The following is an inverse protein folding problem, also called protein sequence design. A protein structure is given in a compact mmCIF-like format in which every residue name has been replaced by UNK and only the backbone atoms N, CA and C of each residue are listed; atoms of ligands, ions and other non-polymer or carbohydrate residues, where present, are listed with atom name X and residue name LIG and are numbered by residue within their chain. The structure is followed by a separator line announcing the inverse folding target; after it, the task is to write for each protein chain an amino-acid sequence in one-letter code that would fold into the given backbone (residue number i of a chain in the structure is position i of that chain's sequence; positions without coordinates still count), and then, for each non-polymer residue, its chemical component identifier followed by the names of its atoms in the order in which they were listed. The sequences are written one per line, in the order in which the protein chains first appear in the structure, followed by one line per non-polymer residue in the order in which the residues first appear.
data_IF_768129920996
#
_entry.id   IF_768129920996
#
_cell.length_a   1.000
_cell.length_b   1.000
_cell.length_c   1.000
_cell.angle_alpha   90.00
_cell.angle_beta   90.00
_cell.angle_gamma   90.00
#
_symmetry.space_group_name_H-M   'P 1'
#
loop_
_entity.id
_entity.type
_entity.pdbx_description
1 polymer ?
#
# COMPACT_ATOMS: atom_id res chain seq x y z
N UNK A 1 -0.12 -13.71 -25.99
CA UNK A 1 0.40 -12.74 -26.96
C UNK A 1 0.66 -11.47 -26.39
N UNK A 2 0.88 -11.01 -27.74
CA UNK A 2 2.01 -9.39 -28.21
C UNK A 2 1.71 -8.69 -27.34
N UNK A 3 1.52 -7.72 -25.97
CA UNK A 3 1.10 -6.73 -25.63
C UNK A 3 1.68 -4.97 -26.09
N UNK A 4 3.28 -5.00 -26.42
CA UNK A 4 3.49 -3.60 -26.87
C UNK A 4 4.39 -4.10 -27.01
N UNK A 5 5.60 -3.04 -28.08
CA UNK A 5 6.43 -2.84 -28.18
C UNK A 5 6.89 -1.43 -28.14
N UNK A 6 8.43 -1.60 -27.54
CA UNK A 6 8.76 -0.10 -27.16
C UNK A 6 9.86 0.20 -27.98
N UNK A 7 10.70 1.77 -28.34
CA UNK A 7 11.77 1.97 -28.38
C UNK A 7 12.72 1.22 -29.96
N UNK A 8 12.01 -0.05 -30.44
CA UNK A 8 12.93 -1.10 -30.89
C UNK A 8 13.88 -2.22 -30.48
N UNK A 9 13.28 -1.80 -28.99
CA UNK A 9 14.56 -2.53 -27.99
C UNK A 9 14.11 -3.84 -27.02
N UNK A 10 12.58 -3.97 -27.17
CA UNK A 10 11.56 -4.59 -25.99
C UNK A 10 10.42 -5.05 -26.84
N UNK A 11 9.80 -6.14 -26.93
CA UNK A 11 9.10 -6.68 -27.21
C UNK A 11 8.51 -7.34 -25.81
N UNK A 12 7.07 -6.67 -25.69
CA UNK A 12 6.28 -7.15 -24.35
C UNK A 12 5.21 -8.23 -24.64
N UNK A 13 4.89 -9.36 -23.65
CA UNK A 13 4.67 -10.47 -23.93
C UNK A 13 3.15 -10.67 -22.93
N UNK A 14 2.27 -11.42 -23.08
CA UNK A 14 1.29 -12.13 -21.77
C UNK A 14 1.60 -13.17 -22.60
N UNK A 15 1.27 -14.48 -21.28
CA UNK A 15 1.39 -15.83 -22.05
C UNK A 15 0.62 -16.45 -20.44
N UNK A 16 -0.25 -17.31 -20.85
CA UNK A 16 -0.97 -17.96 -19.38
C UNK A 16 -0.57 -17.34 -18.12
N UNK A 17 0.20 -17.32 -17.49
CA UNK A 17 -0.01 -16.48 -15.59
C UNK A 17 1.52 -15.71 -15.73
N UNK A 18 2.03 -15.81 -16.89
CA UNK A 18 3.59 -15.17 -17.04
C UNK A 18 3.55 -13.69 -17.65
N UNK A 19 3.59 -12.63 -17.51
CA UNK A 19 4.04 -11.48 -18.51
C UNK A 19 5.73 -11.44 -18.50
N UNK A 20 6.20 -11.45 -19.94
CA UNK A 20 7.79 -11.58 -19.95
C UNK A 20 7.80 -10.64 -21.28
N UNK A 21 8.89 -9.63 -21.33
CA UNK A 21 9.76 -8.84 -21.91
C UNK A 21 11.03 -9.24 -22.46
N UNK A 22 10.94 -9.72 -23.79
CA UNK A 22 12.13 -10.06 -24.25
C UNK A 22 13.08 -8.60 -25.24
N UNK A 23 14.33 -8.56 -25.13
CA UNK A 23 15.29 -7.56 -25.04
C UNK A 23 15.46 -7.86 -26.65
N UNK A 24 15.34 -7.10 -27.47
CA UNK A 24 15.62 -7.13 -28.62
C UNK A 24 17.26 -6.63 -29.02
N UNK A 25 17.34 -5.90 -28.41
CA UNK A 25 18.86 -5.37 -28.36
C UNK A 25 19.42 -5.92 -27.44
N UNK A 26 21.01 -5.81 -26.99
CA UNK A 26 21.80 -5.97 -25.56
C UNK A 26 21.19 -4.35 -24.33
N UNK A 27 20.81 -5.33 -23.67
CA UNK A 27 20.77 -4.25 -22.15
C UNK A 27 21.43 -4.60 -21.17
N UNK A 28 21.75 -3.65 -20.61
CA UNK A 28 22.36 -3.81 -18.72
C UNK A 28 21.11 -4.11 -18.17
N UNK A 29 20.74 -5.36 -17.45
CA UNK A 29 19.99 -5.14 -16.17
C UNK A 29 20.50 -5.37 -14.78
N UNK A 30 19.36 -4.35 -14.27
CA UNK A 30 20.37 -4.84 -12.58
C UNK A 30 18.48 -5.45 -12.42
N UNK A 31 18.75 -6.72 -11.38
CA UNK A 31 17.60 -6.94 -10.68
C UNK A 31 17.50 -7.32 -9.27
N UNK A 32 16.44 -7.39 -8.49
CA UNK A 32 16.35 -8.33 -7.10
C UNK A 32 15.85 -9.58 -6.63
N UNK A 33 16.01 -9.93 -8.43
CA UNK A 33 15.50 -11.55 -8.19
C UNK A 33 16.60 -12.54 -6.94
N UNK A 34 15.93 -13.23 -6.38
CA UNK A 34 16.50 -14.07 -5.11
C UNK A 34 17.73 -15.32 -6.33
N UNK A 35 17.51 -15.65 -7.22
CA UNK A 35 18.24 -16.26 -8.45
C UNK A 35 19.54 -15.85 -8.36
N UNK A 36 20.35 -16.82 -9.24
CA UNK A 36 21.99 -15.92 -9.80
C UNK A 36 21.72 -15.17 -10.74
N UNK A 37 20.27 -15.09 -11.88
CA UNK A 37 19.82 -14.03 -11.99
C UNK A 37 19.82 -12.22 -11.58
N UNK A 38 20.44 -12.15 -10.45
CA UNK A 38 20.09 -11.45 -9.54
C UNK A 38 21.27 -10.74 -9.70
N UNK A 39 21.45 -9.43 -9.22
CA UNK A 39 22.43 -8.23 -9.51
C UNK A 39 22.75 -7.42 -10.87
N UNK A 40 23.47 -7.73 -11.63
CA UNK A 40 23.73 -6.96 -12.79
C UNK A 40 24.43 -7.28 -13.58
N UNK A 41 23.27 -8.01 -14.56
CA UNK A 41 23.63 -8.60 -15.97
C UNK A 41 23.81 -7.64 -17.44
N UNK A 42 24.64 -8.38 -18.02
CA UNK A 42 24.55 -7.60 -19.25
C UNK A 42 24.25 -8.86 -20.73
N UNK A 43 24.08 -10.51 -20.42
CA UNK A 43 24.20 -11.15 -21.04
C UNK A 43 22.49 -11.69 -20.98
N UNK A 44 21.55 -11.11 -20.33
CA UNK A 44 20.39 -11.62 -20.19
C UNK A 44 18.89 -10.58 -21.91
N UNK A 45 18.32 -11.85 -22.40
CA UNK A 45 17.64 -11.77 -23.36
C UNK A 45 16.40 -11.81 -22.89
N UNK A 46 15.85 -12.02 -21.27
CA UNK A 46 14.29 -12.12 -21.42
C UNK A 46 14.02 -11.85 -19.70
N UNK A 47 13.23 -10.78 -19.32
CA UNK A 47 13.06 -10.17 -18.07
C UNK A 47 11.22 -10.82 -17.76
N UNK A 48 11.06 -11.48 -16.81
CA UNK A 48 9.28 -11.83 -16.97
C UNK A 48 8.96 -12.11 -15.53
N UNK A 49 7.82 -11.89 -14.86
CA UNK A 49 7.01 -11.89 -13.71
C UNK A 49 6.21 -13.00 -13.86
N UNK A 50 6.55 -13.73 -12.96
CA UNK A 50 5.60 -15.08 -13.19
C UNK A 50 4.19 -15.34 -11.94
N UNK A 51 3.37 -15.56 -11.93
CA UNK A 51 1.60 -15.62 -10.87
C UNK A 51 2.19 -17.06 -10.26
N UNK A 52 3.40 -17.32 -9.08
CA UNK A 52 3.31 -18.23 -8.31
C UNK A 52 2.44 -19.05 -7.52
N UNK A 53 0.76 -17.94 -7.42
CA UNK A 53 -0.25 -18.37 -6.72
C UNK A 53 -1.29 -17.71 -6.70
N UNK A 54 -2.30 -17.46 -6.34
CA UNK A 54 -3.61 -16.87 -6.33
C UNK A 54 -3.49 -15.90 -4.89
N UNK A 55 -3.84 -14.73 -5.26
CA UNK A 55 -4.16 -13.68 -4.11
C UNK A 55 -5.09 -14.18 -2.64
N UNK A 56 -5.70 -15.15 -3.26
CA UNK A 56 -6.41 -15.90 -1.88
C UNK A 56 -6.86 -17.43 -2.09
N UNK A 57 -6.46 -17.92 -0.90
CA UNK A 57 -6.73 -19.21 -0.31
C UNK A 57 -5.36 -20.09 -1.07
N UNK A 58 -4.32 -20.49 -0.18
CA UNK A 58 -2.84 -20.81 -0.52
C UNK A 58 -2.84 -22.41 -1.38
N UNK A 59 -3.95 -22.47 -1.37
CA UNK A 59 -3.83 -24.49 -1.48
C UNK A 59 -3.66 -24.39 -2.93
N UNK A 60 -3.40 -24.08 -4.37
CA UNK A 60 -3.75 -24.32 -5.33
C UNK A 60 -2.34 -24.01 -5.93
N UNK A 61 -1.34 -23.74 -5.56
CA UNK A 61 0.11 -24.50 -5.99
C UNK A 61 0.94 -24.26 -4.77
N UNK A 62 0.37 -25.18 -4.10
CA UNK A 62 1.95 -25.33 -2.34
C UNK A 62 3.49 -25.61 -2.76
N UNK A 63 3.23 -25.92 -4.13
CA UNK A 63 4.48 -26.70 -4.73
C UNK A 63 5.71 -25.22 -5.19
N UNK A 64 4.79 -24.60 -6.11
CA UNK A 64 5.71 -23.54 -7.02
C UNK A 64 5.64 -22.75 -5.88
N UNK A 65 5.35 -22.13 -4.94
CA UNK A 65 5.33 -21.22 -3.60
C UNK A 65 6.50 -21.86 -2.88
N UNK A 66 6.55 -22.97 -2.26
CA UNK A 66 7.76 -23.28 -1.96
C UNK A 66 8.91 -23.44 -2.85
N UNK A 67 8.58 -23.75 -3.99
CA UNK A 67 10.08 -23.90 -4.45
C UNK A 67 10.82 -21.97 -4.72
N UNK A 68 9.83 -21.51 -4.94
CA UNK A 68 10.22 -19.70 -5.11
C UNK A 68 10.62 -19.50 -4.04
N UNK A 69 10.59 -19.83 -2.58
CA UNK A 69 11.07 -19.88 -1.42
C UNK A 69 12.08 -20.10 -1.11
N UNK A 70 12.27 -21.96 -1.11
CA UNK A 70 13.71 -22.66 -0.97
C UNK A 70 14.23 -22.76 -2.11
N UNK A 71 14.04 -22.73 -3.39
CA UNK A 71 15.01 -23.15 -4.28
C UNK A 71 15.24 -22.00 -5.29
N UNK A 72 14.81 -20.93 -5.61
CA UNK A 72 15.03 -19.98 -6.41
C UNK A 72 15.49 -20.28 -8.01
N UNK A 73 16.41 -20.80 -8.13
CA UNK A 73 17.00 -21.76 -9.14
C UNK A 73 16.16 -22.37 -9.84
N UNK A 74 15.57 -23.48 -8.83
CA UNK A 74 14.74 -24.49 -9.60
C UNK A 74 13.02 -24.02 -10.31
N UNK A 75 12.85 -23.06 -9.31
CA UNK A 75 11.64 -22.61 -9.90
C UNK A 75 11.92 -21.62 -11.22
N UNK A 76 13.10 -20.53 -11.49
CA UNK A 76 13.46 -20.20 -12.19
C UNK A 76 13.55 -20.94 -13.82
N UNK A 77 14.11 -22.83 -13.36
CA UNK A 77 14.28 -23.08 -14.76
C UNK A 77 12.89 -24.16 -14.77
N UNK A 78 12.28 -24.27 -13.50
CA UNK A 78 11.05 -24.88 -14.38
C UNK A 78 9.78 -24.03 -15.19
N UNK A 79 9.85 -22.78 -14.75
CA UNK A 79 9.09 -21.75 -15.27
C UNK A 79 9.58 -21.45 -16.69
N UNK A 80 10.82 -21.63 -16.72
CA UNK A 80 11.70 -20.73 -17.88
C UNK A 80 11.12 -21.84 -19.15
N UNK A 81 11.39 -23.17 -18.88
CA UNK A 81 10.85 -24.75 -19.35
C UNK A 81 9.61 -24.80 -19.74
N UNK A 82 8.84 -24.39 -18.94
CA UNK A 82 6.89 -24.47 -19.31
C UNK A 82 6.92 -23.44 -20.24
N UNK A 83 7.56 -22.41 -20.56
CA UNK A 83 7.27 -21.55 -21.53
C UNK A 83 8.20 -21.31 -22.63
N UNK A 84 8.84 -22.26 -22.91
CA UNK A 84 10.67 -22.70 -23.83
C UNK A 84 11.03 -21.54 -24.38
N UNK A 85 11.41 -20.96 -22.94
CA UNK A 85 12.58 -19.37 -22.57
C UNK A 85 14.05 -20.38 -21.85
N UNK A 86 14.85 -19.81 -22.31
CA UNK A 86 16.04 -19.94 -21.90
C UNK A 86 16.61 -19.61 -20.73
N UNK A 87 16.51 -20.73 -20.00
CA UNK A 87 16.30 -20.13 -18.37
C UNK A 87 17.68 -19.28 -17.90
N UNK A 88 19.16 -19.62 -18.61
CA UNK A 88 20.26 -19.06 -18.17
C UNK A 88 20.35 -17.61 -18.46
N UNK A 89 19.37 -17.26 -19.75
CA UNK A 89 19.29 -15.63 -19.99
C UNK A 89 17.78 -15.30 -20.05
N UNK A 90 17.61 -15.78 -18.37
CA UNK A 90 16.07 -14.82 -18.15
C UNK A 90 16.54 -14.83 -16.57
N UNK A 91 15.74 -13.60 -16.38
CA UNK A 91 15.81 -13.01 -14.79
C UNK A 91 13.81 -13.42 -14.35
N UNK A 92 14.21 -13.83 -13.02
CA UNK A 92 12.47 -14.00 -12.72
C UNK A 92 12.02 -13.46 -11.53
N UNK A 93 11.01 -12.57 -11.69
CA UNK A 93 10.21 -11.88 -11.08
C UNK A 93 8.78 -13.04 -10.47
N UNK A 94 8.78 -13.40 -8.93
CA UNK A 94 7.65 -13.60 -8.51
C UNK A 94 6.43 -13.35 -8.10
N UNK A 95 5.16 -12.94 -8.25
CA UNK A 95 4.16 -13.05 -7.87
C UNK A 95 2.49 -13.53 -7.39
N UNK A 96 2.24 -12.91 -6.35
CA UNK A 96 0.40 -13.74 -6.15
C UNK A 96 -0.41 -12.74 -7.10
N UNK A 97 0.15 -11.79 -7.45
CA UNK A 97 -1.10 -10.81 -8.16
C UNK A 97 -1.19 -11.53 -9.91
N UNK A 98 -2.72 -11.16 -10.20
CA UNK A 98 -3.08 -11.52 -11.69
C UNK A 98 -2.26 -11.05 -12.57
N UNK A 99 -1.96 -11.55 -13.48
CA UNK A 99 -0.54 -10.96 -14.38
C UNK A 99 -2.13 -10.40 -15.74
N UNK A 100 -3.24 -10.64 -15.51
CA UNK A 100 -4.15 -9.64 -16.27
C UNK A 100 -4.01 -8.41 -15.96
N UNK A 101 -3.57 -8.20 -14.39
CA UNK A 101 -4.06 -6.58 -13.90
C UNK A 101 -2.42 -5.79 -14.05
N UNK A 102 -1.56 -6.61 -15.19
CA UNK A 102 -0.43 -5.71 -15.41
C UNK A 102 -0.32 -4.51 -15.74
N UNK A 103 -0.30 -3.44 -14.83
CA UNK A 103 -0.32 -1.96 -15.40
C UNK A 103 0.90 -1.85 -16.54
N UNK A 104 0.65 -0.91 -17.45
CA UNK A 104 2.10 -0.40 -18.36
C UNK A 104 2.19 1.17 -18.77
N UNK A 105 2.89 1.63 -18.12
CA UNK A 105 3.12 2.91 -18.30
C UNK A 105 4.37 3.39 -18.96
N UNK A 106 3.90 4.64 -19.70
CA UNK A 106 5.22 4.41 -20.60
C UNK A 106 5.13 6.25 -20.75
N UNK A 107 6.52 7.01 -20.46
CA UNK A 107 7.07 8.14 -20.74
C UNK A 107 8.17 9.01 -21.40
N UNK A 108 8.10 9.87 -22.09
CA UNK A 108 9.11 10.25 -23.22
C UNK A 108 9.22 11.67 -23.00
N UNK A 109 10.34 11.99 -22.93
CA UNK A 109 10.85 13.00 -22.77
C UNK A 109 12.09 13.30 -24.04
N UNK A 110 11.71 14.30 -24.61
CA UNK A 110 13.18 14.33 -26.75
C UNK A 110 13.20 13.13 -26.53
N UNK A 111 14.32 12.19 -26.52
CA UNK A 111 14.99 11.51 -27.27
C UNK A 111 14.67 9.80 -25.71
N UNK A 112 14.65 10.52 -25.02
CA UNK A 112 14.41 9.43 -23.75
C UNK A 112 12.99 8.53 -23.89
N UNK A 113 13.40 8.05 -23.82
CA UNK A 113 11.98 7.05 -22.97
C UNK A 113 12.46 5.68 -22.03
N UNK A 114 11.29 5.84 -21.05
CA UNK A 114 11.00 4.99 -19.93
C UNK A 114 9.39 4.53 -19.40
N UNK A 115 9.73 3.10 -19.99
CA UNK A 115 8.46 1.64 -19.84
C UNK A 115 8.17 1.71 -18.53
N UNK A 116 7.14 1.34 -17.52
CA UNK A 116 7.41 0.82 -16.37
C UNK A 116 6.31 -0.47 -16.71
N UNK A 117 6.14 -1.87 -16.27
CA UNK A 117 5.80 -3.14 -16.49
C UNK A 117 5.59 -2.96 -14.86
N UNK A 118 4.00 -2.80 -13.72
CA UNK A 118 4.32 -3.32 -12.96
C UNK A 118 2.45 -3.90 -12.22
N UNK A 119 2.81 -4.85 -11.54
CA UNK A 119 1.71 -5.85 -11.22
C UNK A 119 2.26 -5.47 -9.47
N UNK A 120 1.03 -5.55 -8.79
CA UNK A 120 0.70 -5.20 -7.14
C UNK A 120 -0.23 -5.69 -6.56
N UNK A 121 -0.25 -5.85 -5.61
CA UNK A 121 -0.78 -6.32 -4.42
C UNK A 121 -0.76 -6.63 -3.02
N UNK A 122 -1.22 -5.56 -2.09
CA UNK A 122 -1.02 -4.99 -0.75
C UNK A 122 -2.01 -5.64 0.45
N UNK A 123 -3.43 -6.27 0.12
CA UNK A 123 -3.62 -6.74 0.94
C UNK A 123 -3.22 -7.95 2.30
N UNK A 124 -2.75 -8.94 2.01
CA UNK A 124 -1.75 -9.24 2.38
C UNK A 124 -0.50 -9.19 3.64
N UNK A 125 0.45 -8.89 2.70
CA UNK A 125 1.59 -8.30 3.62
C UNK A 125 2.61 -6.88 3.22
N UNK A 126 1.94 -5.98 3.06
CA UNK A 126 2.26 -4.63 3.13
C UNK A 126 2.63 -4.25 4.28
N UNK A 127 3.61 -3.71 4.36
CA UNK A 127 4.80 -3.35 5.32
C UNK A 127 5.82 -2.58 4.92
N UNK A 128 6.12 -1.38 6.16
CA UNK A 128 6.88 -0.15 6.03
C UNK A 128 8.23 -1.11 6.53
N UNK A 129 8.86 -0.23 6.19
CA UNK A 129 10.56 -0.48 6.18
C UNK A 129 10.82 -0.05 7.59
N UNK A 130 11.90 -1.16 8.70
CA UNK A 130 11.80 -0.82 9.69
C UNK A 130 10.71 -1.94 10.92
N UNK A 131 9.70 -2.40 10.09
CA UNK A 131 8.57 -3.52 10.55
C UNK A 131 9.23 -4.78 11.36
N UNK A 132 8.80 -5.58 12.54
CA UNK A 132 9.30 -6.29 12.76
C UNK A 132 9.59 -7.32 11.65
N UNK A 133 10.96 -8.19 11.68
CA UNK A 133 11.50 -9.03 11.05
C UNK A 133 10.79 -10.40 11.61
N UNK A 134 9.84 -11.18 10.36
CA UNK A 134 9.58 -12.44 10.63
C UNK A 134 10.65 -13.63 10.49
N UNK A 135 11.78 -13.47 9.74
CA UNK A 135 12.86 -14.23 9.29
C UNK A 135 14.38 -13.76 9.68
N UNK A 136 15.12 -14.90 10.36
CA UNK A 136 16.31 -14.72 10.29
C UNK A 136 17.34 -15.83 9.24
N UNK A 137 18.35 -15.27 8.75
CA UNK A 137 19.12 -16.14 8.08
C UNK A 137 20.30 -16.53 8.40
N UNK A 138 20.25 -17.93 9.78
CA UNK A 138 21.59 -18.07 10.12
C UNK A 138 22.78 -18.61 9.34
N UNK A 139 23.47 -17.80 9.91
CA UNK A 139 25.35 -18.73 9.02
C UNK A 139 25.40 -20.17 8.76
N UNK A 140 24.69 -20.68 10.07
CA UNK A 140 25.40 -22.36 10.37
C UNK A 140 24.14 -23.04 10.61
N UNK A 141 23.78 -24.03 9.93
CA UNK A 141 22.77 -24.80 9.63
C UNK A 141 22.39 -25.14 11.31
N UNK A 142 23.42 -25.34 12.54
CA UNK A 142 22.67 -25.43 13.42
C UNK A 142 21.98 -24.57 14.39
N UNK A 143 21.90 -23.11 13.66
CA UNK A 143 20.88 -22.02 14.63
C UNK A 143 19.11 -21.97 13.49
N UNK A 144 18.89 -22.67 12.76
CA UNK A 144 17.78 -23.42 11.89
C UNK A 144 16.76 -23.61 13.17
N UNK A 145 17.00 -24.27 14.00
CA UNK A 145 16.15 -24.55 15.35
C UNK A 145 15.75 -23.45 16.04
N UNK A 146 15.85 -22.23 16.30
CA UNK A 146 15.23 -20.77 16.44
C UNK A 146 14.05 -20.76 15.63
N UNK A 147 12.51 -21.19 16.07
CA UNK A 147 11.09 -21.26 15.74
C UNK A 147 11.16 -19.85 14.89
N UNK A 148 11.40 -20.00 14.02
CA UNK A 148 10.62 -18.83 12.90
C UNK A 148 8.86 -18.84 13.52
N UNK A 149 8.77 -17.44 13.86
CA UNK A 149 7.23 -17.12 14.15
C UNK A 149 6.17 -17.46 13.45
N UNK A 150 5.49 -18.70 13.15
CA UNK A 150 5.15 -19.34 11.64
C UNK A 150 5.36 -18.23 10.61
N UNK A 151 5.53 -18.58 9.70
CA UNK A 151 5.99 -18.12 8.65
C UNK A 151 3.82 -17.90 8.05
N UNK A 152 3.25 -17.37 8.13
CA UNK A 152 1.73 -16.95 7.63
C UNK A 152 2.50 -15.82 6.86
N UNK A 153 3.33 -16.16 5.60
CA UNK A 153 3.23 -15.00 4.71
C UNK A 153 1.70 -14.99 3.79
N UNK A 154 1.50 -14.20 3.87
CA UNK A 154 0.02 -13.81 3.77
C UNK A 154 0.63 -12.95 1.99
N UNK A 155 -0.11 -13.81 1.06
CA UNK A 155 0.30 -13.20 -0.52
C UNK A 155 -0.20 -11.85 -0.80
N UNK A 156 0.84 -11.35 -1.11
CA UNK A 156 0.71 -9.97 -1.76
C UNK A 156 2.37 -9.31 -2.12
N UNK A 157 2.81 -8.71 -3.08
CA UNK A 157 3.97 -8.48 -3.70
C UNK A 157 3.80 -6.98 -4.69
N UNK A 158 4.83 -6.06 -4.93
CA UNK A 158 4.53 -5.16 -5.75
C UNK A 158 6.29 -5.69 -6.89
N UNK A 159 5.24 -6.11 -7.94
CA UNK A 159 6.82 -6.04 -9.08
C UNK A 159 6.78 -5.39 -10.02
N UNK A 160 8.06 -4.74 -9.94
CA UNK A 160 8.16 -3.87 -11.52
C UNK A 160 9.19 -4.27 -12.16
N UNK A 161 9.41 -4.22 -13.51
CA UNK A 161 10.13 -4.22 -14.85
C UNK A 161 10.40 -2.65 -15.74
N UNK A 162 11.81 -2.45 -15.37
CA UNK A 162 11.86 -0.51 -16.15
C UNK A 162 12.47 -1.05 -16.93
N UNK A 163 12.44 -0.24 -17.74
CA UNK A 163 12.90 -0.30 -19.37
C UNK A 163 13.22 0.76 -19.73
N UNK A 164 14.62 1.13 -20.19
CA UNK A 164 14.75 2.65 -20.27
C UNK A 164 15.84 2.41 -22.00
N UNK A 165 15.50 3.23 -22.85
CA UNK A 165 16.32 3.33 -24.42
C UNK A 165 17.85 3.52 -23.91
N UNK A 166 18.36 4.10 -22.88
CA UNK A 166 19.51 4.47 -22.80
C UNK A 166 20.36 4.21 -22.10
N UNK A 167 21.89 3.87 -22.29
CA UNK A 167 23.01 3.13 -21.22
C UNK A 167 22.68 3.49 -20.63
N UNK A 168 23.09 3.06 -18.84
CA UNK A 168 23.03 3.59 -18.11
C UNK A 168 24.33 3.12 -17.22
N UNK A 169 25.17 3.87 -16.40
CA UNK A 169 26.57 3.77 -15.57
C UNK A 169 26.26 2.52 -14.67
N UNK A 170 26.93 1.72 -13.48
CA UNK A 170 26.80 1.07 -12.89
C UNK A 170 25.63 1.76 -11.57
N UNK A 171 26.51 2.87 -11.68
CA UNK A 171 25.84 3.87 -10.43
C UNK A 171 24.44 4.53 -10.56
N UNK A 172 24.18 5.37 -11.78
CA UNK A 172 22.47 4.99 -12.24
C UNK A 172 21.70 4.03 -12.19
N UNK A 173 22.42 2.68 -12.75
CA UNK A 173 21.31 1.94 -12.46
C UNK A 173 20.80 1.85 -10.78
N UNK A 174 21.65 1.61 -10.06
CA UNK A 174 21.16 2.30 -9.15
C UNK A 174 20.47 2.64 -7.78
N UNK A 175 20.59 4.11 -8.55
CA UNK A 175 20.06 5.20 -8.66
C UNK A 175 18.50 5.22 -9.31
N UNK A 176 18.25 4.48 -10.35
CA UNK A 176 16.69 4.06 -10.88
C UNK A 176 16.31 3.49 -9.78
N UNK A 177 16.76 2.50 -9.50
CA UNK A 177 15.84 1.49 -7.88
C UNK A 177 15.55 2.31 -7.11
N UNK A 178 16.79 3.08 -6.95
CA UNK A 178 15.89 3.63 -5.25
C UNK A 178 14.96 4.80 -5.81
N UNK A 179 15.22 5.30 -6.80
CA UNK A 179 14.03 6.51 -7.39
C UNK A 179 12.54 5.63 -7.81
N UNK A 180 12.69 4.44 -8.15
CA UNK A 180 11.58 4.21 -8.16
C UNK A 180 10.91 3.08 -6.80
N UNK A 181 11.91 2.45 -6.08
CA UNK A 181 10.91 2.39 -5.01
C UNK A 181 10.80 4.07 -3.92
N UNK A 182 11.33 5.00 -4.15
CA UNK A 182 10.65 6.23 -3.80
C UNK A 182 9.05 6.62 -4.41
N UNK A 183 8.96 6.08 -5.58
CA UNK A 183 7.98 6.99 -6.31
C UNK A 183 6.71 5.55 -5.91
N UNK A 184 7.37 4.12 -5.56
CA UNK A 184 6.48 3.32 -5.43
C UNK A 184 5.71 3.70 -3.64
N UNK A 185 6.88 4.17 -2.79
CA UNK A 185 6.55 4.68 -1.90
C UNK A 185 5.70 5.54 -1.49
N UNK A 186 5.68 6.63 -2.18
CA UNK A 186 4.75 8.14 -2.14
C UNK A 186 3.24 7.47 -3.39
N UNK A 187 2.89 6.60 -4.10
CA UNK A 187 1.83 6.39 -4.32
C UNK A 187 0.81 5.08 -3.30
N UNK A 188 1.98 4.29 -2.58
CA UNK A 188 0.92 3.63 -1.35
C UNK A 188 1.26 4.55 -0.10
N UNK A 189 1.83 5.46 -0.34
CA UNK A 189 1.42 6.73 0.85
C UNK A 189 0.21 7.64 0.57
N UNK A 190 -0.14 7.84 -0.72
CA UNK A 190 -1.14 9.04 -0.85
C UNK A 190 -2.13 7.86 -0.98
N UNK A 191 -2.18 6.53 -0.91
CA UNK A 191 -3.33 5.50 -0.95
C UNK A 191 -3.53 5.46 0.45
N UNK A 192 -2.32 5.76 1.44
CA UNK A 192 -2.93 5.65 3.13
C UNK A 192 -3.00 3.93 2.58
N UNK A 193 -2.06 3.24 1.78
CA UNK A 193 -1.86 1.58 2.22
C UNK A 193 -1.28 1.58 3.59
N UNK A 194 -2.58 0.61 4.98
CA UNK A 194 -1.58 0.13 6.39
C UNK A 194 -0.43 -0.71 5.94
N UNK A 195 0.44 -0.67 6.79
CA UNK A 195 0.75 -2.01 7.15
C UNK A 195 0.62 -2.65 7.63
N UNK A 196 0.79 -4.22 7.91
CA UNK A 196 -0.02 -5.40 8.33
C UNK A 196 0.85 -5.66 9.61
N UNK A 197 1.81 -4.92 9.64
CA UNK A 197 2.69 -5.38 11.10
C UNK A 197 2.68 -4.32 11.74
N UNK A 198 2.45 -3.19 11.71
CA UNK A 198 2.16 -1.72 12.37
C UNK A 198 1.61 -0.91 11.87
N UNK A 199 1.45 0.14 12.87
CA UNK A 199 0.40 1.25 13.09
C UNK A 199 0.46 2.22 11.88
N UNK A 200 2.07 2.26 11.23
CA UNK A 200 2.29 3.18 10.50
C UNK A 200 1.72 2.61 8.80
N UNK A 201 2.04 3.55 7.59
CA UNK A 201 1.84 2.89 6.24
C UNK A 201 2.79 2.65 5.28
N UNK A 202 2.58 1.90 4.56
CA UNK A 202 3.22 1.02 4.34
C UNK A 202 4.38 1.75 3.07
N UNK A 203 5.63 0.87 3.03
CA UNK A 203 6.64 1.61 2.03
C UNK A 203 6.88 0.84 0.77
N UNK A 204 6.28 -0.63 1.05
CA UNK A 204 5.93 -1.80 0.17
C UNK A 204 5.13 -2.82 0.28
N UNK A 205 5.86 -4.25 -0.01
CA UNK A 205 5.82 -5.27 0.53
C UNK A 205 6.40 -5.83 0.99
N UNK A 206 6.44 -6.82 1.94
CA UNK A 206 7.82 -7.87 2.48
C UNK A 206 8.95 -8.44 0.95
N UNK A 207 8.04 -8.53 -0.32
CA UNK A 207 8.18 -9.38 -0.97
C UNK A 207 8.74 -8.40 -2.20
N UNK A 208 8.78 -7.40 -2.53
CA UNK A 208 8.85 -6.63 -3.33
C UNK A 208 10.03 -7.00 -4.48
N UNK A 209 9.67 -6.52 -5.84
CA UNK A 209 10.98 -6.73 -6.99
C UNK A 209 11.03 -5.58 -7.62
N UNK A 210 12.09 -5.49 -8.21
CA UNK A 210 12.35 -4.69 -9.06
C UNK A 210 13.47 -4.84 -10.39
N UNK A 211 13.44 -4.98 -11.46
CA UNK A 211 14.00 -5.17 -12.34
C UNK A 211 14.26 -4.20 -13.83
N UNK A 212 15.89 -3.46 -13.66
CA UNK A 212 15.54 -2.18 -14.51
C UNK A 212 16.95 -2.47 -15.82
N UNK A 213 16.28 -2.47 -16.65
CA UNK A 213 16.99 -2.95 -17.70
C UNK A 213 17.20 -1.51 -19.08
N UNK A 214 18.59 -1.47 -19.15
CA UNK A 214 19.01 0.01 -19.90
C UNK A 214 19.82 -0.78 -20.76
N UNK A 215 19.17 0.26 -22.38
CA UNK A 215 19.64 -0.24 -23.67
C UNK A 215 21.06 0.32 -23.54
N UNK A 216 22.27 -1.51 -23.73
CA UNK A 216 23.21 -0.50 -24.19
C UNK A 216 23.64 -0.12 -25.55
N UNK A 217 24.50 0.30 -25.38
CA UNK A 217 25.07 1.88 -26.52
C UNK A 217 25.10 2.76 -26.25
N UNK A 218 26.02 3.89 -27.03
CA UNK A 218 25.97 5.45 -27.16
C UNK A 218 26.52 5.68 -25.51
N UNK A 219 26.18 7.11 -25.72
CA UNK A 219 26.59 7.44 -24.32
C UNK A 219 26.01 7.60 -22.72
N UNK A 220 27.06 6.48 -22.10
CA UNK A 220 25.85 5.89 -20.73
C UNK A 220 25.74 7.46 -19.80
N UNK A 221 23.87 7.23 -19.52
CA UNK A 221 23.96 8.36 -18.62
C UNK A 221 24.22 8.34 -16.91
N UNK A 222 24.96 9.01 -16.56
CA UNK A 222 26.00 8.83 -15.06
C UNK A 222 25.18 8.89 -14.17
N UNK A 223 23.98 9.35 -13.96
CA UNK A 223 22.69 9.51 -13.34
C UNK A 223 21.21 9.25 -13.54
N UNK A 224 20.38 8.89 -12.18
CA UNK A 224 19.04 8.10 -12.25
C UNK A 224 17.81 8.85 -11.29
N UNK A 225 18.85 10.16 -10.31
CA UNK A 225 17.84 10.40 -8.70
C UNK A 225 16.85 11.63 -9.65
N UNK A 226 16.24 11.97 -8.11
CA UNK A 226 15.25 13.41 -8.58
C UNK A 226 15.45 14.46 -9.56
N UNK A 227 16.83 14.49 -9.70
CA UNK A 227 17.34 16.27 -9.85
C UNK A 227 17.92 15.87 -11.45
N UNK A 228 17.26 14.57 -12.43
CA UNK A 228 17.97 14.15 -13.09
C UNK A 228 15.96 14.02 -14.30
N UNK A 229 16.17 14.40 -15.42
CA UNK A 229 14.83 13.81 -16.39
C UNK A 229 14.88 12.53 -16.38
N UNK A 230 15.92 11.36 -16.77
CA UNK A 230 15.39 9.92 -16.26
C UNK A 230 15.17 9.91 -15.12
N UNK A 231 15.75 10.24 -13.31
CA UNK A 231 14.90 10.09 -12.54
C UNK A 231 13.52 11.00 -12.56
N UNK A 232 12.90 11.88 -13.30
CA UNK A 232 11.97 12.26 -12.94
C UNK A 232 11.13 11.06 -13.99
N UNK A 233 11.39 10.62 -15.01
CA UNK A 233 10.32 10.13 -15.63
C UNK A 233 10.56 8.45 -15.23
N UNK A 234 11.36 8.02 -14.53
CA UNK A 234 11.02 6.72 -13.90
C UNK A 234 10.45 7.41 -12.72
N UNK A 235 10.60 7.74 -12.51
CA UNK A 235 9.20 8.68 -10.87
C UNK A 235 7.93 8.53 -11.39
N UNK A 236 7.37 8.82 -12.27
CA UNK A 236 6.32 9.50 -12.80
C UNK A 236 5.33 7.70 -13.45
N UNK A 237 6.32 6.69 -14.13
CA UNK A 237 6.07 6.15 -14.76
C UNK A 237 5.50 5.17 -13.69
N UNK A 238 6.74 4.74 -12.47
CA UNK A 238 6.90 3.75 -11.60
C UNK A 238 5.64 3.82 -10.78
N UNK A 239 4.90 5.54 -10.00
CA UNK A 239 4.22 6.25 -9.55
C UNK A 239 2.63 5.52 -10.31
N UNK A 240 2.64 5.92 -11.55
CA UNK A 240 1.47 5.52 -12.23
C UNK A 240 1.33 4.21 -11.92
N UNK A 241 2.58 3.00 -12.63
CA UNK A 241 2.42 1.88 -12.79
C UNK A 241 1.57 1.27 -11.75
N UNK A 242 1.74 1.90 -10.17
CA UNK A 242 1.49 1.38 -8.63
C UNK A 242 0.23 2.02 -8.46
N UNK A 243 0.14 2.48 -9.34
CA UNK A 243 -1.69 3.28 -8.56
C UNK A 243 -2.70 2.49 -9.54
N UNK A 244 -2.34 2.73 -10.84
CA UNK A 244 -2.94 1.28 -11.68
C UNK A 244 -2.85 0.09 -11.67
N UNK A 245 -2.19 -0.48 -11.24
CA UNK A 245 -1.64 -2.01 -10.29
C UNK A 245 -2.65 -2.24 -9.52
N UNK A 246 -3.02 -1.45 -8.49
CA UNK A 246 -3.77 -1.52 -7.30
C UNK A 246 -5.17 -1.26 -7.47
N UNK A 247 -5.27 -0.46 -8.32
CA UNK A 247 -6.69 -0.06 -8.67
C UNK A 247 -7.32 -1.43 -9.27
N UNK A 248 -6.21 -2.02 -9.81
CA UNK A 248 -6.98 -3.38 -10.90
C UNK A 248 -7.02 -4.44 -10.06
N UNK A 249 -5.84 -4.58 -9.45
CA UNK A 249 -5.98 -5.74 -8.17
C UNK A 249 -6.99 -6.16 -7.19
N UNK A 250 -6.84 -4.37 -6.66
CA UNK A 250 -7.08 -4.55 -5.05
C UNK A 250 -8.69 -3.64 -4.99
N UNK A 251 -8.63 -3.35 -5.79
CA UNK A 251 -10.24 -1.97 -6.30
C UNK A 251 -9.15 -0.70 -5.01
N UNK A 252 -8.02 -0.76 -5.08
CA UNK A 252 -7.77 0.31 -4.30
C UNK A 252 -6.86 1.60 -5.26
N UNK A 253 -8.36 2.37 -5.06
CA UNK A 253 -8.39 4.05 -6.17
C UNK A 253 -7.93 5.50 -4.78
N UNK A 254 -7.71 6.18 -5.23
CA UNK A 254 -8.00 7.81 -4.49
C UNK A 254 -9.90 7.50 -3.98
N UNK A 255 -10.88 7.59 -4.76
CA UNK A 255 -12.27 7.60 -4.29
C UNK A 255 -12.61 6.18 -3.33
N UNK A 256 -11.60 4.96 -3.52
CA UNK A 256 -11.97 4.28 -2.81
C UNK A 256 -11.33 4.15 -1.04
N UNK A 257 -10.15 5.25 -1.19
CA UNK A 257 -9.74 5.96 -0.04
C UNK A 257 -10.52 7.05 1.01
N UNK A 258 -11.60 7.36 0.55
CA UNK A 258 -12.34 8.59 0.83
C UNK A 258 -13.03 7.66 1.82
N UNK A 259 -12.83 7.15 3.27
CA UNK A 259 -13.62 6.15 3.71
C UNK A 259 -12.26 6.56 5.53
N UNK A 260 -13.33 6.85 6.43
CA UNK A 260 -12.95 7.25 8.12
C UNK A 260 -12.40 5.61 8.25
N UNK A 261 -12.71 4.52 8.22
CA UNK A 261 -12.03 3.00 7.88
C UNK A 261 -10.76 3.11 7.51
N UNK A 262 -10.43 3.41 6.46
CA UNK A 262 -9.02 3.49 5.28
C UNK A 262 -7.98 3.93 6.44
N UNK A 263 -7.99 5.21 7.11
CA UNK A 263 -7.36 5.60 8.26
C UNK A 263 -7.01 4.69 9.13
N UNK A 264 -8.28 4.13 9.90
CA UNK A 264 -8.28 3.45 10.87
C UNK A 264 -8.17 1.97 10.54
N UNK A 265 -8.10 1.28 9.69
CA UNK A 265 -7.65 -0.32 9.58
C UNK A 265 -6.37 -0.37 9.47
N UNK A 266 -5.13 1.01 9.69
CA UNK A 266 -3.64 -0.24 9.72
C UNK A 266 -3.47 0.03 11.80
N UNK A 267 -5.12 0.66 12.83
CA UNK A 267 -4.85 0.12 14.18
C UNK A 267 -5.49 -1.41 14.32
N UNK A 268 -5.39 -1.97 13.33
CA UNK A 268 -6.06 -3.62 12.86
C UNK A 268 -7.25 -3.66 13.34
N UNK A 269 -8.26 -2.68 13.00
CA UNK A 269 -10.27 -2.92 12.88
C UNK A 269 -10.34 -2.77 11.70
N UNK A 270 -11.50 -3.77 11.55
CA UNK A 270 -12.34 -4.13 10.44
C UNK A 270 -13.76 -3.34 11.40
N UNK A 271 -14.43 -3.06 9.42
CA UNK A 271 -15.77 -2.60 9.59
C UNK A 271 -16.55 -3.36 10.57
N UNK A 272 -16.62 -4.32 10.89
CA UNK A 272 -17.74 -4.78 12.07
C UNK A 272 -17.74 -4.34 13.46
N UNK A 273 -15.97 -4.39 13.75
CA UNK A 273 -15.55 -4.23 14.94
C UNK A 273 -16.06 -2.01 15.49
N UNK A 274 -15.44 -1.62 14.07
CA UNK A 274 -15.82 -0.32 14.24
C UNK A 274 -17.28 0.51 14.42
N UNK A 275 -18.14 -0.80 13.75
CA UNK A 275 -19.34 -0.36 13.81
C UNK A 275 -20.06 -0.62 15.27
N UNK A 276 -19.62 -1.77 15.40
CA UNK A 276 -19.70 -2.11 16.70
C UNK A 276 -19.52 -1.45 18.15
N UNK A 277 -18.19 -1.26 17.92
CA UNK A 277 -17.57 -0.40 18.89
C UNK A 277 -18.18 1.28 19.17
N UNK A 278 -18.63 1.76 17.75
CA UNK A 278 -19.27 3.00 18.03
C UNK A 278 -21.46 2.86 18.84
N UNK A 279 -22.03 1.46 18.12
CA UNK A 279 -22.95 0.96 18.74
C UNK A 279 -22.82 0.89 20.26
N UNK A 280 -21.85 0.47 20.74
CA UNK A 280 -22.00 0.68 22.11
C UNK A 280 -22.20 2.01 23.11
N UNK A 281 -21.67 2.83 22.72
CA UNK A 281 -22.16 4.71 22.71
C UNK A 281 -23.14 5.08 22.40
N UNK A 282 -23.90 4.17 21.62
CA UNK A 282 -25.45 4.79 21.39
C UNK A 282 -26.53 4.38 22.12
N UNK A 283 -27.43 4.46 21.89
CA UNK A 283 -29.04 4.40 22.81
C UNK A 283 -29.36 2.81 21.60
N UNK A 284 -30.29 2.29 21.87
CA UNK A 284 -30.43 0.89 20.86
C UNK A 284 -30.98 1.15 19.47
N UNK A 285 -31.90 2.46 19.37
CA UNK A 285 -32.50 3.04 18.05
C UNK A 285 -31.43 3.78 17.53
N UNK A 286 -30.47 4.46 17.95
CA UNK A 286 -29.39 4.88 17.37
C UNK A 286 -28.56 4.22 16.88
N UNK A 287 -27.69 3.11 17.12
CA UNK A 287 -26.95 2.30 16.98
C UNK A 287 -27.79 1.43 15.82
N UNK A 288 -28.91 0.57 15.60
CA UNK A 288 -29.61 0.28 14.81
C UNK A 288 -29.43 1.45 13.48
N UNK A 289 -29.98 2.52 13.85
CA UNK A 289 -29.88 3.63 12.69
C UNK A 289 -28.79 3.70 11.93
N UNK A 290 -27.26 3.74 12.70
CA UNK A 290 -26.14 4.21 12.50
C UNK A 290 -24.88 2.67 11.70
N UNK A 291 -25.84 1.12 12.29
CA UNK A 291 -25.50 0.10 11.47
C UNK A 291 -26.07 0.29 9.98
N UNK A 292 -27.52 0.80 9.60
CA UNK A 292 -27.89 0.83 8.65
C UNK A 292 -27.56 1.53 7.91
N UNK A 293 -26.63 2.76 8.25
CA UNK A 293 -26.15 3.78 7.27
C UNK A 293 -24.96 3.49 7.60
N UNK A 294 -24.06 2.75 8.21
CA UNK A 294 -22.63 2.93 8.57
C UNK A 294 -21.66 3.65 7.43
N UNK A 295 -21.97 2.74 6.15
CA UNK A 295 -21.47 3.62 4.75
C UNK A 295 -21.18 4.78 4.42
N UNK A 296 -22.36 5.24 4.64
CA UNK A 296 -23.01 6.79 4.14
C UNK A 296 -22.20 7.59 5.48
N UNK A 297 -22.09 7.60 6.39
CA UNK A 297 -21.49 8.22 7.54
C UNK A 297 -19.91 8.02 7.56
N UNK A 298 -19.61 7.23 7.52
CA UNK A 298 -17.99 6.74 7.60
C UNK A 298 -17.61 7.12 6.07
N UNK A 299 -17.86 6.79 5.21
CA UNK A 299 -17.52 7.74 3.44
C UNK A 299 -17.83 9.61 3.66
N UNK A 300 -18.45 9.72 4.39
CA UNK A 300 -18.84 11.04 4.24
C UNK A 300 -17.72 12.11 4.14
N UNK A 301 -17.39 12.90 3.16
CA UNK A 301 -15.64 13.43 2.88
C UNK A 301 -15.67 14.44 4.23
N UNK A 302 -16.43 14.84 4.79
CA UNK A 302 -16.44 15.58 6.18
C UNK A 302 -15.79 15.28 7.02
N UNK A 303 -16.83 14.48 7.55
CA UNK A 303 -15.95 13.16 8.98
C UNK A 303 -14.86 12.46 8.43
N UNK A 304 -14.77 11.63 7.12
CA UNK A 304 -13.40 11.45 6.35
C UNK A 304 -12.22 12.53 6.38
N UNK A 305 -12.44 13.81 6.13
CA UNK A 305 -11.39 14.64 6.83
C UNK A 305 -10.87 14.97 8.04
N UNK A 306 -11.94 15.04 8.95
CA UNK A 306 -11.74 14.91 10.08
C UNK A 306 -11.04 13.94 11.10
N UNK A 307 -11.43 12.37 10.97
CA UNK A 307 -10.77 11.37 10.82
C UNK A 307 -9.64 11.31 10.86
N UNK A 308 -8.94 11.32 9.44
CA UNK A 308 -7.88 11.65 8.50
C UNK A 308 -6.62 12.34 9.18
N UNK A 309 -6.98 13.84 9.74
CA UNK A 309 -6.50 14.93 10.50
C UNK A 309 -6.48 14.38 12.11
N UNK A 310 -7.46 13.89 12.59
CA UNK A 310 -7.07 13.11 14.13
C UNK A 310 -6.06 12.00 14.16
N UNK A 311 -6.47 10.92 13.25
CA UNK A 311 -5.41 10.00 12.92
C UNK A 311 -4.09 10.18 12.44
N UNK A 312 -3.51 11.08 11.51
CA UNK A 312 -2.55 11.86 11.59
C UNK A 312 -1.60 12.24 13.20
N UNK A 313 -2.51 13.07 13.70
CA UNK A 313 -2.16 14.01 14.82
C UNK A 313 -1.63 13.00 15.73
N UNK A 314 -2.19 11.71 15.84
CA UNK A 314 -1.55 10.83 16.64
C UNK A 314 -0.48 9.80 16.46
N UNK A 315 -0.04 10.29 14.93
CA UNK A 315 1.23 9.93 14.51
C UNK A 315 2.26 10.91 14.44
N UNK A 316 1.40 12.01 14.99
CA UNK A 316 2.95 12.91 15.13
C UNK A 316 3.32 13.09 16.45
N UNK A 317 2.19 12.52 17.33
CA UNK A 317 3.01 12.59 18.83
C UNK A 317 3.67 11.27 18.67
N UNK A 318 3.13 10.06 18.24
CA UNK A 318 4.15 8.63 18.36
C UNK A 318 5.25 8.81 17.57
N UNK A 319 5.80 10.20 16.83
CA UNK A 319 6.76 10.53 16.12
C UNK A 319 7.33 10.92 17.16
N UNK A 320 6.84 11.36 17.99
CA UNK A 320 7.27 12.91 18.97
C UNK A 320 7.45 14.40 18.08
N UNK A 321 7.04 14.46 16.94
CA UNK A 321 7.18 16.07 16.71
C UNK A 321 6.19 17.06 17.10
N UNK A 322 5.12 16.54 17.87
CA UNK A 322 4.40 17.24 18.76
C UNK A 322 4.65 16.95 20.81
N UNK A 323 4.85 17.40 21.63
CA UNK A 323 4.67 17.24 22.47
C UNK A 323 4.10 16.41 23.16
N UNK A 324 4.09 15.19 24.47
CA UNK A 324 3.52 14.99 24.56
C UNK A 324 2.43 15.87 25.99
N UNK A 325 2.46 16.86 26.29
CA UNK A 325 2.24 18.25 27.34
C UNK A 325 0.48 18.62 26.41
N UNK A 326 0.57 18.48 24.83
CA UNK A 326 -0.84 18.60 24.43
C UNK A 326 -1.59 17.89 23.95
N UNK A 327 -1.24 16.14 24.15
CA UNK A 327 -1.97 15.27 24.14
C UNK A 327 -3.54 15.67 24.06
N UNK A 328 -3.75 15.97 25.36
CA UNK A 328 -4.88 15.86 25.58
C UNK A 328 -6.02 17.03 25.06
N UNK A 329 -5.28 18.28 24.69
CA UNK A 329 -6.09 19.57 23.99
C UNK A 329 -6.78 19.07 22.39
N UNK A 330 -5.07 18.19 21.70
CA UNK A 330 -4.95 18.49 20.55
C UNK A 330 -6.20 17.04 20.11
N UNK A 331 -6.13 16.48 21.02
CA UNK A 331 -7.12 15.00 20.45
C UNK A 331 -8.75 15.55 20.72
N UNK A 332 -8.83 16.31 21.98
CA UNK A 332 -10.34 16.36 22.60
C UNK A 332 -10.88 17.63 21.15
N UNK A 333 -9.89 18.62 21.05
CA UNK A 333 -10.17 19.59 19.42
C UNK A 333 -10.46 18.92 18.40
N UNK A 334 -9.67 17.76 17.72
CA UNK A 334 -9.65 16.91 16.79
C UNK A 334 -10.67 16.55 16.58
N UNK A 335 -11.13 15.45 18.02
CA UNK A 335 -11.86 14.59 17.96
C UNK A 335 -13.24 15.34 17.93
N UNK A 336 -13.58 16.57 18.20
CA UNK A 336 -14.73 17.33 18.44
C UNK A 336 -14.98 17.39 16.86
N UNK A 337 -14.12 17.88 16.27
CA UNK A 337 -14.12 17.94 14.24
C UNK A 337 -14.82 16.82 14.01
N UNK A 338 -14.80 15.51 14.70
CA UNK A 338 -15.29 14.20 14.08
C UNK A 338 -16.76 14.48 14.18
N UNK A 339 -17.23 14.76 15.87
CA UNK A 339 -18.28 14.71 15.96
C UNK A 339 -19.34 15.86 15.23
N UNK A 340 -18.58 17.40 15.04
CA UNK A 340 -19.28 18.25 14.21
C UNK A 340 -20.04 17.30 12.86
N UNK A 341 -18.81 17.07 12.36
CA UNK A 341 -18.82 16.24 11.21
C UNK A 341 -19.65 15.53 10.89
N UNK A 342 -20.01 14.50 11.69
CA UNK A 342 -20.77 13.18 11.55
C UNK A 342 -22.30 13.50 12.03
N UNK A 343 -22.96 14.91 13.10
CA UNK A 343 -23.86 15.63 13.26
C UNK A 343 -24.22 16.46 12.11
N UNK A 344 -23.20 17.07 11.15
CA UNK A 344 -24.11 18.43 10.46
C UNK A 344 -23.63 19.72 11.27
N UNK A 345 -23.26 19.96 12.96
CA UNK A 345 -23.15 20.78 13.50
C UNK A 345 -22.31 21.33 14.09
N UNK A 346 -21.70 22.66 13.00
CA UNK A 346 -20.09 23.43 13.04
C UNK A 346 -20.60 24.06 14.34
N UNK A 347 -21.54 24.44 14.68
CA UNK A 347 -21.80 25.32 15.76
C UNK A 347 -21.42 24.74 17.33
N UNK A 348 -22.25 23.57 17.34
CA UNK A 348 -21.70 22.68 18.72
C UNK A 348 -20.55 21.87 18.94
N UNK A 349 -19.16 22.69 17.71
CA UNK A 349 -18.12 22.28 17.85
C UNK A 349 -16.96 22.09 19.52
N UNK A 350 -17.75 23.31 20.15
CA UNK A 350 -17.00 24.04 21.22
C UNK A 350 -17.74 23.04 22.56
N UNK A 351 -19.04 22.48 22.44
CA UNK A 351 -19.90 21.93 23.29
C UNK A 351 -19.06 20.38 23.31
N UNK A 352 -19.05 19.64 22.13
CA UNK A 352 -18.02 18.37 21.55
C UNK A 352 -17.02 18.27 21.88
N UNK A 353 -15.89 19.43 22.06
CA UNK A 353 -14.61 19.82 22.33
C UNK A 353 -14.89 19.64 24.63
N UNK A 354 -15.81 19.90 24.99
CA UNK A 354 -15.71 19.93 26.23
C UNK A 354 -16.17 18.83 26.90
N UNK A 355 -17.01 18.01 25.93
CA UNK A 355 -17.19 16.49 26.57
C UNK A 355 -16.30 15.83 26.48
N UNK A 356 -15.67 15.80 24.88
CA UNK A 356 -14.28 14.69 25.16
C UNK A 356 -13.51 14.83 25.65
N UNK A 357 -12.97 16.39 26.16
CA UNK A 357 -11.86 16.58 27.66
C UNK A 357 -12.22 15.68 28.65
N UNK A 358 -13.63 15.70 28.78
CA UNK A 358 -13.36 14.97 30.57
C UNK A 358 -13.11 13.31 29.94
N UNK A 359 -12.90 12.93 28.70
CA UNK A 359 -12.37 11.39 28.65
C UNK A 359 -11.09 10.96 28.79
N UNK A 360 -10.75 10.21 29.46
CA UNK A 360 -9.35 9.18 29.15
C UNK A 360 -8.95 9.28 27.86
N UNK A 361 -7.86 10.37 27.54
CA UNK A 361 -7.24 10.35 26.25
C UNK A 361 -5.85 9.54 26.22
N UNK A 362 -5.58 8.65 25.56
CA UNK A 362 -4.42 8.04 25.05
C UNK A 362 -4.08 7.46 23.92
N UNK A 363 -2.63 7.71 23.43
CA UNK A 363 -2.04 7.03 22.07
C UNK A 363 -2.10 5.81 22.17
N UNK A 364 -2.38 5.08 22.59
CA UNK A 364 -2.33 3.60 22.92
C UNK A 364 -3.18 2.99 21.95
N UNK A 365 -3.15 2.30 21.35
CA UNK A 365 -4.16 1.62 19.82
C UNK A 365 -5.68 1.78 20.56
N UNK A 366 -5.82 0.64 21.64
CA UNK A 366 -7.35 0.30 22.08
C UNK A 366 -7.88 1.71 22.54
N UNK A 367 -7.14 2.50 23.36
CA UNK A 367 -7.57 3.28 23.94
C UNK A 367 -7.99 5.04 22.99
N UNK A 368 -7.39 4.66 21.57
CA UNK A 368 -7.53 5.78 20.86
C UNK A 368 -8.86 5.27 19.94
N UNK A 369 -9.17 4.16 19.80
CA UNK A 369 -10.28 3.73 18.56
C UNK A 369 -11.41 3.84 19.60
N UNK A 370 -11.23 3.68 20.96
CA UNK A 370 -12.27 4.24 22.02
C UNK A 370 -12.70 5.43 21.62
N UNK A 371 -11.98 6.61 21.89
CA UNK A 371 -11.79 7.91 21.82
C UNK A 371 -12.77 7.87 20.61
N UNK A 372 -12.07 7.71 19.63
CA UNK A 372 -12.52 7.86 17.67
C UNK A 372 -14.55 7.29 18.23
N UNK A 373 -14.40 5.76 18.67
CA UNK A 373 -15.86 5.40 18.86
C UNK A 373 -16.78 6.69 19.36
N UNK A 374 -15.93 7.37 20.66
CA UNK A 374 -17.18 7.79 21.11
C UNK A 374 -17.20 9.41 20.77
N UNK A 375 -16.68 9.73 19.80
CA UNK A 375 -16.66 11.15 19.23
C UNK A 375 -17.61 10.80 17.76
N UNK A 376 -17.86 9.58 17.24
CA UNK A 376 -18.55 9.51 16.21
C UNK A 376 -20.08 9.09 17.01
N UNK A 377 -20.15 8.14 18.25
CA UNK A 377 -21.38 8.35 18.60
C UNK A 377 -21.66 9.52 19.21
N UNK A 378 -21.03 10.74 19.86
CA UNK A 378 -21.64 11.69 20.61
C UNK A 378 -22.09 12.70 19.08
N UNK A 379 -21.28 12.80 17.89
CA UNK A 379 -21.83 13.23 16.80
C UNK A 379 -23.31 12.72 16.14
N UNK A 380 -22.96 11.95 16.56
CA UNK A 380 -24.32 10.73 16.00
C UNK A 380 -25.52 10.97 16.60
N UNK A 381 -25.03 10.36 17.59
CA UNK A 381 -26.77 10.86 19.06
C UNK A 381 -27.15 12.67 18.99
N UNK A 382 -26.59 13.13 18.33
CA UNK A 382 -27.20 14.47 18.02
C UNK A 382 -27.51 15.15 16.77
N UNK A 383 -27.36 14.00 15.78
CA UNK A 383 -27.21 14.02 14.42
C UNK A 383 -28.66 15.01 14.35
N UNK A 384 -29.93 14.36 14.73
CA UNK A 384 -31.57 14.85 14.51
C UNK A 384 -32.03 15.38 15.13
N UNK A 385 -31.11 15.36 17.04
CA UNK A 385 -31.79 16.15 18.10
C UNK A 385 -32.16 17.80 17.27
N UNK A 386 -32.88 18.25 17.39
CA UNK A 386 -33.59 19.63 17.27
C UNK A 386 -33.24 20.65 18.32
N UNK A 387 -32.29 21.72 18.41
CA UNK A 387 -32.04 22.64 19.69
C UNK A 387 -33.77 23.06 20.22
N UNK A 388 -34.82 23.33 19.19
CA UNK A 388 -35.74 23.55 19.35
C UNK A 388 -36.66 22.57 20.00
N UNK A 389 -36.73 21.41 20.23
CA UNK A 389 -37.55 20.43 21.04
C UNK A 389 -37.55 20.17 22.46
N UNK A 390 -35.86 20.31 22.67
CA UNK A 390 -35.87 20.68 24.38
C UNK A 390 -36.60 21.84 25.02
N UNK A 391 -37.40 22.46 24.35
CA UNK A 391 -37.87 24.33 25.08
C UNK A 391 -39.31 23.90 25.34
N UNK A 392 -39.98 22.51 24.18
CA UNK A 392 -41.08 22.20 24.25
C UNK A 392 -41.74 21.88 25.23
N UNK A 393 -40.84 21.23 26.30
CA UNK A 393 -41.41 20.06 27.46
C UNK A 393 -41.38 20.85 28.91
N UNK A 394 -40.52 22.24 28.95
CA UNK A 394 -40.22 23.17 30.07
C UNK A 394 -41.74 24.11 30.59
N UNK A 395 -42.57 23.90 29.47
CA UNK A 395 -43.34 25.31 30.04
C UNK A 395 -45.28 24.53 29.75
N UNK A 396 -45.21 23.20 30.21
CA UNK A 396 -46.51 23.02 31.22
C UNK A 396 -46.83 23.84 32.26
N UNK A 397 -47.66 24.42 31.88
CA UNK A 397 -48.36 25.67 33.28
C UNK A 397 -49.45 24.86 32.92
N UNK A 398 -49.74 24.65 34.30
CA UNK A 398 -51.63 23.94 34.59
C UNK A 398 -52.50 25.20 35.12
N UNK A 399 -53.63 25.13 33.90
CA UNK A 399 -55.13 26.34 33.95
C UNK A 399 -56.11 25.44 35.30
#
# INVERSE_FOLDING_TARGET
MKLAEFYGGIELYREEKMVYAKLMTPHRVLSTCRSSAGGMHDDLMYLYNHQSCEPAGCHMNARMCRLAMESPEDYRREVADRHNLPFQKCATLGTAANMNNAAICHERFCDLEVVTICTGGVEGNAGRAGDPASYYEPQDDSAKGQKDRGCNMRPGTINAMIFINRELTPGAMVAAVITATEAKTAALQELEVPSRYSDGLATGTGTDQIAVASELGGNALSYAGKHSKLGELIGRTMHDAVLRALAMQNGLTPASRCSSLAYLERLEIRQQELCQGIGEFLSRDNANLFEQNFSNIVNDPITVAAVAALVHLRDKFLWGVLPESCIHEVLSLYGAQVSAAVSGKTSRSYAYMQILSALKVSLDKDAFLEFVFQAFALGFSEKWSCPECDVCEETGFPG
#
